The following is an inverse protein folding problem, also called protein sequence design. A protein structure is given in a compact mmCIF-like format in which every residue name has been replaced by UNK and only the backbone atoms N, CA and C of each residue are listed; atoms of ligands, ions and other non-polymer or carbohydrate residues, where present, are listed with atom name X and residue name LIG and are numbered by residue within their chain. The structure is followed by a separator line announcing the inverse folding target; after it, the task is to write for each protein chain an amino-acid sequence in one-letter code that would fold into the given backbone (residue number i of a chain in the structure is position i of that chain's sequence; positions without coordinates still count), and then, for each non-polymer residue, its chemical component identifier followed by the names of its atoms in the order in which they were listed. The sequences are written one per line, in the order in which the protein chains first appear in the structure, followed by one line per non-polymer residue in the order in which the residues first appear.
data_IF_642970889908
#
_entry.id   IF_642970889908
#
_cell.length_a   1.000
_cell.length_b   1.000
_cell.length_c   1.000
_cell.angle_alpha   90.00
_cell.angle_beta   90.00
_cell.angle_gamma   90.00
#
_symmetry.space_group_name_H-M   'P 1'
#
loop_
_entity.id
_entity.type
_entity.pdbx_description
1 polymer ?
#
# COMPACT_ATOMS: atom_id res chain seq x y z
N UNK A 1 10.60 15.83 -33.08
CA UNK A 1 10.48 15.21 -31.66
C UNK A 1 11.98 14.30 -31.87
N UNK A 2 13.09 14.69 -31.50
CA UNK A 2 14.43 14.46 -31.38
C UNK A 2 14.35 12.82 -30.70
N UNK A 3 15.50 11.39 -31.03
CA UNK A 3 15.69 10.29 -30.55
C UNK A 3 16.25 10.67 -28.85
N UNK A 4 16.83 11.87 -28.84
CA UNK A 4 17.28 12.53 -27.44
C UNK A 4 16.01 12.92 -26.28
N UNK A 5 15.04 13.18 -27.21
CA UNK A 5 13.86 13.67 -26.62
C UNK A 5 12.99 12.36 -26.17
N UNK A 6 12.84 11.51 -26.74
CA UNK A 6 12.21 10.18 -26.72
C UNK A 6 12.75 9.45 -25.89
N UNK A 7 14.22 9.34 -25.53
CA UNK A 7 15.38 8.88 -24.52
C UNK A 7 15.05 9.45 -23.31
N UNK A 8 15.40 10.43 -22.96
CA UNK A 8 15.09 11.28 -21.98
C UNK A 8 13.39 11.01 -20.97
N UNK A 9 12.59 10.88 -21.50
CA UNK A 9 11.22 10.71 -21.45
C UNK A 9 11.11 9.71 -20.54
N UNK A 10 12.03 8.77 -21.67
CA UNK A 10 11.60 7.08 -21.16
C UNK A 10 12.71 7.00 -20.12
N UNK A 11 13.64 7.47 -19.87
CA UNK A 11 14.59 7.44 -18.29
C UNK A 11 13.87 7.98 -17.50
N UNK A 12 13.18 9.04 -17.64
CA UNK A 12 12.60 9.91 -16.38
C UNK A 12 11.36 8.99 -16.03
N UNK A 13 10.79 8.17 -16.82
CA UNK A 13 9.55 7.61 -16.22
C UNK A 13 10.29 5.94 -15.87
N UNK A 14 11.15 5.73 -16.02
CA UNK A 14 11.68 4.49 -15.32
C UNK A 14 12.65 4.76 -14.19
N UNK A 15 12.78 5.94 -13.73
CA UNK A 15 13.42 6.26 -12.48
C UNK A 15 12.41 6.41 -11.55
N UNK A 16 10.89 6.94 -11.82
CA UNK A 16 10.01 7.31 -10.63
C UNK A 16 8.87 6.47 -11.30
N UNK A 17 9.11 5.46 -11.22
CA UNK A 17 7.62 4.54 -11.07
C UNK A 17 6.81 5.10 -10.37
N UNK A 18 5.99 5.90 -10.62
CA UNK A 18 4.74 6.23 -9.42
C UNK A 18 4.61 7.80 -9.04
N UNK A 19 5.45 8.68 -9.85
CA UNK A 19 5.78 9.76 -10.06
C UNK A 19 4.59 11.07 -10.29
N UNK A 20 3.99 9.69 -11.61
CA UNK A 20 2.63 10.14 -12.04
C UNK A 20 1.35 9.46 -11.65
N UNK A 21 1.70 8.81 -10.84
CA UNK A 21 0.06 8.51 -10.13
C UNK A 21 -0.43 8.84 -8.74
N UNK A 22 -0.45 10.00 -8.92
CA UNK A 22 -0.89 11.33 -7.96
C UNK A 22 -2.39 10.92 -7.32
N UNK A 23 -2.98 10.86 -6.86
CA UNK A 23 -4.70 11.22 -6.80
C UNK A 23 -4.82 12.55 -7.21
N UNK A 24 -5.63 12.81 -8.16
CA UNK A 24 -5.90 14.38 -8.35
C UNK A 24 -7.58 14.62 -7.67
N UNK A 25 -8.12 13.67 -7.90
CA UNK A 25 -9.73 13.78 -7.13
C UNK A 25 -9.72 12.39 -5.97
N UNK A 26 -10.18 12.90 -5.10
CA UNK A 26 -11.12 11.89 -4.22
C UNK A 26 -12.32 11.58 -3.60
N UNK A 27 -13.11 10.40 -3.17
CA UNK A 27 -14.05 10.14 -2.90
C UNK A 27 -14.12 10.12 -1.61
N UNK A 28 -15.21 11.73 -0.99
CA UNK A 28 -15.70 11.55 0.42
C UNK A 28 -16.26 10.29 0.90
N UNK A 29 -17.29 10.35 0.30
CA UNK A 29 -18.00 9.09 0.29
C UNK A 29 -17.41 7.52 0.12
N UNK A 30 -17.63 6.51 1.02
CA UNK A 30 -17.50 5.39 0.99
C UNK A 30 -17.93 4.64 1.32
N UNK A 31 -18.67 3.53 0.50
CA UNK A 31 -19.66 2.21 1.50
C UNK A 31 -18.69 1.13 1.90
N UNK A 32 -19.22 0.52 3.02
CA UNK A 32 -18.69 -0.42 3.83
C UNK A 32 -17.82 -1.82 2.93
N UNK A 33 -18.87 -1.74 2.03
CA UNK A 33 -18.79 -3.14 1.05
C UNK A 33 -17.52 -3.13 0.24
N UNK A 34 -17.05 -1.85 -0.10
CA UNK A 34 -16.17 -1.58 -0.93
C UNK A 34 -14.66 -1.59 0.21
N UNK A 35 -14.77 -1.28 1.07
CA UNK A 35 -13.93 -1.11 2.57
C UNK A 35 -13.36 -2.75 2.52
N UNK A 36 -14.54 -3.22 2.97
CA UNK A 36 -14.03 -4.75 3.21
C UNK A 36 -13.82 -5.73 1.75
N UNK A 37 -13.36 -5.49 0.71
CA UNK A 37 -12.96 -6.21 -0.47
C UNK A 37 -11.57 -5.26 -0.80
N UNK A 38 -10.87 -4.28 -0.20
CA UNK A 38 -9.77 -3.54 -0.40
C UNK A 38 -8.42 -4.78 0.21
N UNK A 39 -7.60 -4.78 -0.75
CA UNK A 39 -6.42 -5.65 -0.62
C UNK A 39 -5.00 -5.65 -0.48
N UNK A 40 -5.16 -3.71 -0.58
CA UNK A 40 -3.97 -2.74 0.17
C UNK A 40 -4.23 -1.24 0.21
N UNK A 41 -3.36 -0.87 0.77
CA UNK A 41 -3.80 0.47 1.07
C UNK A 41 -2.37 1.00 0.83
N UNK A 42 -2.32 2.21 0.20
CA UNK A 42 -1.21 3.36 0.20
C UNK A 42 -1.31 4.31 0.55
N UNK A 43 -0.53 5.57 1.66
CA UNK A 43 -0.63 6.69 2.16
C UNK A 43 0.16 7.74 1.19
N UNK A 44 -0.83 8.80 0.28
CA UNK A 44 -0.19 9.50 -0.76
C UNK A 44 -0.17 10.95 0.56
N UNK A 45 0.80 11.00 1.16
CA UNK A 45 1.08 12.33 1.53
C UNK A 45 1.44 13.84 0.73
N UNK A 46 0.83 14.67 1.20
CA UNK A 46 0.85 15.74 0.52
C UNK A 46 2.08 16.41 0.82
N UNK A 47 2.67 16.48 -0.47
CA UNK A 47 4.42 16.82 -0.60
C UNK A 47 5.20 16.37 -1.56
N UNK A 48 6.38 17.10 -2.19
CA UNK A 48 6.88 17.11 -3.34
C UNK A 48 6.08 16.98 -4.51
N UNK A 49 6.06 15.76 -5.19
CA UNK A 49 6.06 15.61 -6.73
C UNK A 49 4.12 15.74 -6.68
N UNK A 50 3.21 15.21 -5.31
CA UNK A 50 1.90 15.74 -4.93
C UNK A 50 1.21 16.09 -3.90
N UNK A 51 0.68 17.07 -4.76
CA UNK A 51 -0.24 18.23 -3.57
C UNK A 51 -1.37 18.01 -2.72
N UNK A 52 -2.07 16.62 -2.98
CA UNK A 52 -3.36 16.24 -2.48
C UNK A 52 -2.90 15.26 -1.56
N UNK A 53 -3.33 15.37 -0.32
CA UNK A 53 -3.33 14.04 0.47
C UNK A 53 -4.59 12.79 0.27
N UNK A 54 -4.29 11.79 0.32
CA UNK A 54 -5.16 10.62 -0.06
C UNK A 54 -4.54 9.36 0.35
N UNK A 55 -5.57 8.53 0.45
CA UNK A 55 -5.42 7.00 0.61
C UNK A 55 -5.43 6.23 -0.60
N UNK A 56 -4.67 5.84 -1.09
CA UNK A 56 -5.17 4.94 -2.51
C UNK A 56 -5.79 3.58 -2.00
N UNK A 57 -6.67 2.86 -2.39
CA UNK A 57 -6.77 1.62 -2.12
C UNK A 57 -7.14 1.09 -3.09
N UNK A 58 -6.31 -0.51 -3.35
CA UNK A 58 -5.94 -1.11 -4.65
C UNK A 58 -7.35 -2.47 -4.31
N UNK A 59 -7.96 -2.96 -5.14
CA UNK A 59 -8.62 -3.71 -5.18
C UNK A 59 -9.13 -4.04 -6.63
N UNK A 60 -8.52 -5.31 -7.10
CA UNK A 60 -9.09 -6.51 -8.11
C UNK A 60 -8.03 -5.61 -9.64
N UNK A 61 -7.18 -5.25 -8.94
CA UNK A 61 -6.07 -4.10 -9.97
C UNK A 61 -6.08 -2.68 -9.93
N UNK A 62 -7.60 -2.53 -9.31
CA UNK A 62 -7.62 -0.81 -9.74
C UNK A 62 -7.34 -0.38 -8.42
N UNK A 63 -7.03 0.92 -8.35
CA UNK A 63 -6.50 1.80 -7.61
C UNK A 63 -8.14 2.54 -7.35
N UNK A 64 -8.09 3.14 -6.22
CA UNK A 64 -9.37 4.19 -5.79
C UNK A 64 -8.55 5.05 -4.95
N UNK A 65 -8.44 6.29 -5.08
CA UNK A 65 -8.80 7.80 -4.42
C UNK A 65 -9.68 8.29 -3.42
N UNK A 66 -9.43 7.99 -1.82
CA UNK A 66 -9.89 8.14 -1.25
C UNK A 66 -9.53 9.18 0.12
N UNK A 67 -10.57 9.97 0.87
CA UNK A 67 -10.66 10.79 1.88
C UNK A 67 -9.70 10.37 2.40
N UNK A 68 -8.52 10.94 3.34
CA UNK A 68 -7.97 9.87 4.52
C UNK A 68 -8.19 10.32 5.96
N UNK A 69 -9.28 11.38 6.15
CA UNK A 69 -10.13 11.68 7.34
C UNK A 69 -10.97 11.12 7.36
N UNK A 70 -11.81 10.55 6.27
CA UNK A 70 -13.20 9.61 6.67
C UNK A 70 -12.48 8.26 7.44
N UNK A 71 -13.98 8.21 8.57
CA UNK A 71 -13.54 7.59 9.69
C UNK A 71 -14.01 6.10 9.18
N UNK A 72 -14.17 6.06 8.31
CA UNK A 72 -14.77 4.34 7.68
C UNK A 72 -13.06 3.90 6.94
N UNK A 73 -12.95 4.55 6.79
CA UNK A 73 -10.84 4.21 5.84
C UNK A 73 -10.30 4.10 6.71
N UNK A 74 -10.57 5.07 7.91
CA UNK A 74 -9.16 5.20 9.16
C UNK A 74 -9.51 3.51 10.00
N UNK A 75 -10.73 3.40 10.32
CA UNK A 75 -10.83 2.07 10.89
C UNK A 75 -10.44 0.64 10.22
N UNK A 76 -10.71 0.84 8.98
CA UNK A 76 -10.27 -0.15 8.30
C UNK A 76 -8.58 0.14 7.75
N UNK A 77 -7.70 0.93 7.88
CA UNK A 77 -6.81 1.15 7.90
C UNK A 77 -6.10 0.45 9.22
N UNK A 78 -6.63 0.65 10.00
CA UNK A 78 -6.18 0.78 11.63
C UNK A 78 -6.33 -1.31 11.77
N UNK A 79 -7.36 -1.73 11.26
CA UNK A 79 -7.72 -3.25 11.00
C UNK A 79 -6.71 -3.98 10.35
N UNK A 80 -6.52 -3.41 8.86
CA UNK A 80 -5.71 -4.43 7.77
C UNK A 80 -3.70 -4.05 8.85
N UNK A 81 -3.93 -2.89 9.35
CA UNK A 81 -2.22 -2.76 9.74
C UNK A 81 -2.23 -4.33 11.27
N UNK A 82 -3.36 -4.57 12.09
CA UNK A 82 -3.72 -5.22 12.96
C UNK A 82 -3.41 -6.52 12.62
N UNK A 83 -3.69 -6.77 11.16
CA UNK A 83 -3.97 -7.74 10.68
C UNK A 83 -2.85 -9.07 10.28
N UNK A 84 -1.48 -7.76 9.96
CA UNK A 84 -0.34 -7.80 8.98
C UNK A 84 0.67 -7.88 10.46
N UNK A 85 0.23 -7.60 11.03
CA UNK A 85 1.26 -7.63 12.56
C UNK A 85 0.85 -8.59 13.23
N UNK A 86 -0.23 -9.29 13.51
CA UNK A 86 -0.62 -10.44 13.93
C UNK A 86 -0.05 -11.87 13.02
N UNK A 87 -0.59 -11.51 11.77
CA UNK A 87 0.41 -12.60 11.27
C UNK A 87 2.09 -12.22 11.10
N UNK A 88 3.02 -11.13 11.27
CA UNK A 88 4.14 -11.56 11.17
C UNK A 88 4.52 -12.01 12.56
N UNK A 89 3.68 -11.84 13.75
CA UNK A 89 3.76 -12.27 14.68
C UNK A 89 3.87 -13.99 15.11
N UNK A 90 2.81 -14.17 14.41
CA UNK A 90 2.33 -16.10 13.88
C UNK A 90 3.60 -16.96 13.18
N UNK A 91 4.12 -15.70 12.42
CA UNK A 91 5.24 -16.31 11.77
C UNK A 91 6.91 -16.75 12.07
N UNK A 92 6.73 -15.35 12.81
CA UNK A 92 7.81 -15.58 14.31
C UNK A 92 7.79 -16.84 15.13
N UNK A 93 6.80 -16.60 15.81
CA UNK A 93 6.66 -17.59 16.92
C UNK A 93 6.92 -19.39 16.00
N UNK A 94 6.31 -19.37 14.73
CA UNK A 94 6.61 -20.38 14.49
C UNK A 94 8.14 -21.00 13.71
N UNK A 95 8.63 -20.13 13.54
CA UNK A 95 10.08 -20.01 13.26
C UNK A 95 10.91 -20.48 14.40
N UNK A 96 10.39 -19.88 15.70
CA UNK A 96 11.35 -20.03 16.55
C UNK A 96 10.80 -20.97 17.07
N UNK A 97 9.66 -22.12 17.53
CA UNK A 97 9.61 -23.62 17.05
C UNK A 97 10.48 -24.43 16.95
N UNK A 98 10.08 -23.90 15.50
CA UNK A 98 11.11 -24.90 13.99
C UNK A 98 12.66 -24.91 14.70
N UNK A 99 13.39 -23.80 15.12
CA UNK A 99 14.59 -23.77 15.27
C UNK A 99 14.66 -24.49 16.67
N UNK A 100 13.73 -24.70 17.65
CA UNK A 100 14.21 -25.44 18.45
C UNK A 100 14.00 -26.96 18.54
N UNK A 101 13.05 -27.60 17.77
CA UNK A 101 13.62 -28.65 17.31
C UNK A 101 14.44 -29.39 16.48
N UNK A 102 14.96 -28.38 15.88
CA UNK A 102 16.33 -28.66 14.70
C UNK A 102 17.55 -28.89 15.94
N UNK A 103 17.51 -28.10 17.43
CA UNK A 103 18.31 -27.93 17.36
C UNK A 103 17.96 -29.41 18.74
N UNK A 104 17.17 -30.00 19.22
CA UNK A 104 17.21 -31.21 20.31
C UNK A 104 17.25 -32.21 19.44
N UNK A 105 16.92 -32.07 17.92
CA UNK A 105 17.24 -33.51 17.12
C UNK A 105 18.82 -33.44 16.55
N UNK A 106 19.36 -32.76 17.04
CA UNK A 106 21.49 -32.20 17.09
C UNK A 106 22.15 -32.74 17.68
N UNK A 107 21.43 -32.59 18.89
CA UNK A 107 21.94 -33.45 20.45
C UNK A 107 21.90 -34.85 20.44
#
# INVERSE_FOLDING_TARGET
ISVLFLTLLLLFLALFPGAFSCCTKISDEISRGILRRVERFEIQKAGGLCHLEAVILHMKGRKFCVNPWNRKVEKMMKKMKHKIHRSKSHVRKQRRTRRTREKEQKQ
#
